data_IF_826056257131
#
_entry.id   IF_826056257131
#
_cell.length_a   1.000
_cell.length_b   1.000
_cell.length_c   1.000
_cell.angle_alpha   90.00
_cell.angle_beta   90.00
_cell.angle_gamma   90.00
#
_symmetry.space_group_name_H-M   'P 1'
#
loop_
_entity.id
_entity.type
_entity.pdbx_description
1 polymer ?
#
# COMPACT_ATOMS: atom_id res chain seq x y z
N UNK A 1 7.30 13.44 23.30
CA UNK A 1 6.30 12.44 24.26
C UNK A 1 5.29 12.59 23.31
N UNK A 2 4.64 11.21 23.14
CA UNK A 2 3.52 10.77 22.43
C UNK A 2 2.29 10.70 23.17
N UNK A 3 2.23 10.82 24.59
CA UNK A 3 1.33 10.59 25.89
C UNK A 3 -0.47 10.97 25.19
N UNK A 4 -0.31 11.83 24.27
CA UNK A 4 -1.61 12.87 24.62
C UNK A 4 -2.05 12.31 23.29
N UNK A 5 -1.62 12.06 22.65
CA UNK A 5 -1.98 11.30 21.23
C UNK A 5 -1.97 10.25 20.77
N UNK A 6 -1.47 9.03 21.18
CA UNK A 6 -1.64 7.83 21.32
C UNK A 6 -3.37 7.73 22.01
N UNK A 7 -3.60 8.52 23.28
CA UNK A 7 -5.26 8.13 23.27
C UNK A 7 -6.50 8.66 22.52
N UNK A 8 -5.86 9.48 21.62
CA UNK A 8 -7.38 10.23 20.83
C UNK A 8 -6.91 9.10 19.81
N UNK A 9 -5.78 8.89 19.55
CA UNK A 9 -5.84 8.25 18.27
C UNK A 9 -6.52 6.32 18.68
N UNK A 10 -6.69 6.07 20.19
CA UNK A 10 -7.29 5.04 20.81
C UNK A 10 -8.78 5.06 20.67
N UNK A 11 -9.00 6.19 20.49
CA UNK A 11 -10.61 7.09 20.88
C UNK A 11 -11.47 6.76 19.64
N UNK A 12 -10.50 7.26 18.89
CA UNK A 12 -11.09 7.40 17.32
C UNK A 12 -11.03 6.51 16.99
N UNK A 13 -10.39 4.96 16.96
CA UNK A 13 -10.09 3.71 16.49
C UNK A 13 -10.91 2.71 16.96
N UNK A 14 -11.29 3.04 18.24
CA UNK A 14 -12.12 1.80 19.20
C UNK A 14 -13.13 1.35 18.03
N UNK A 15 -14.40 1.72 17.17
CA UNK A 15 -15.47 1.57 16.65
C UNK A 15 -14.94 0.66 15.29
N UNK A 16 -13.88 0.55 15.19
CA UNK A 16 -12.98 -0.35 14.19
C UNK A 16 -12.56 -1.87 14.97
N UNK A 17 -11.84 -2.15 13.55
CA UNK A 17 -11.52 -3.12 13.89
C UNK A 17 -10.41 -3.31 14.26
N UNK A 18 -9.65 -2.37 14.28
CA UNK A 18 -8.14 -2.03 14.32
C UNK A 18 -7.79 -1.92 16.21
N UNK A 19 -7.31 -2.60 16.57
CA UNK A 19 -6.86 -2.22 18.39
C UNK A 19 -5.37 -1.69 18.14
N UNK A 20 -5.67 -0.51 19.41
CA UNK A 20 -4.36 0.55 19.91
C UNK A 20 -4.06 -0.71 21.20
N UNK A 21 -2.76 -0.51 21.15
CA UNK A 21 -1.99 -0.93 22.07
C UNK A 21 -0.84 -0.33 22.54
N UNK A 22 -0.15 -0.39 23.65
CA UNK A 22 1.31 0.00 24.07
C UNK A 22 2.04 -0.75 24.81
N UNK A 23 3.18 -0.90 24.35
CA UNK A 23 4.54 -2.00 24.85
C UNK A 23 5.59 -1.08 25.49
N UNK A 24 5.76 -1.39 26.42
CA UNK A 24 6.47 -1.06 27.24
C UNK A 24 8.10 -1.67 26.92
N UNK A 25 9.06 -0.89 25.76
CA UNK A 25 10.02 -2.00 25.23
C UNK A 25 10.91 -1.89 26.24
N UNK A 26 11.28 -1.21 27.54
CA UNK A 26 12.13 -1.66 28.50
C UNK A 26 11.80 -2.46 29.22
N UNK A 27 10.67 -2.45 29.60
CA UNK A 27 9.91 -4.24 30.43
C UNK A 27 10.55 -5.54 29.23
N UNK A 28 10.07 -5.77 28.21
CA UNK A 28 9.46 -6.26 27.10
C UNK A 28 10.64 -6.08 25.62
N UNK A 29 12.08 -5.94 26.14
CA UNK A 29 13.16 -5.72 25.33
C UNK A 29 13.39 -6.87 23.84
N UNK A 30 12.94 -7.84 24.20
CA UNK A 30 12.63 -9.39 23.87
C UNK A 30 11.65 -9.36 22.57
N UNK A 31 10.21 -8.82 23.10
CA UNK A 31 9.27 -8.66 22.38
C UNK A 31 9.79 -7.76 21.00
N UNK A 32 10.21 -6.38 22.01
CA UNK A 32 10.59 -5.33 20.56
C UNK A 32 11.42 -5.32 19.80
N UNK A 33 13.02 -6.42 20.19
CA UNK A 33 13.68 -6.94 19.50
C UNK A 33 13.12 -7.48 18.13
N UNK A 34 11.52 -8.33 18.61
CA UNK A 34 11.37 -9.64 17.27
C UNK A 34 10.29 -8.65 16.24
N UNK A 35 9.67 -7.26 16.75
CA UNK A 35 9.58 -6.33 15.64
C UNK A 35 10.39 -5.50 14.91
N UNK A 36 11.99 -5.04 15.47
CA UNK A 36 12.56 -4.64 14.75
C UNK A 36 12.28 -3.35 15.11
N UNK A 37 12.07 -3.27 16.39
CA UNK A 37 12.23 -2.18 17.03
C UNK A 37 13.74 -0.97 17.26
N UNK A 38 14.00 -0.07 16.86
CA UNK A 38 15.49 -0.10 16.90
C UNK A 38 15.41 1.07 17.41
N UNK A 39 14.44 2.15 17.50
CA UNK A 39 14.26 3.75 18.54
C UNK A 39 12.97 3.60 19.10
N UNK A 40 12.43 4.52 19.90
CA UNK A 40 11.91 4.94 20.70
C UNK A 40 11.06 6.47 20.08
N UNK A 41 9.76 6.81 20.01
CA UNK A 41 9.13 6.21 20.02
C UNK A 41 8.58 5.36 18.49
N UNK A 42 8.21 4.24 18.50
CA UNK A 42 8.07 3.69 17.35
C UNK A 42 6.14 3.02 17.21
N UNK A 43 5.88 3.12 15.75
CA UNK A 43 4.34 2.92 15.64
C UNK A 43 5.02 1.85 14.56
N UNK A 44 3.63 0.60 14.84
CA UNK A 44 3.73 -0.60 14.14
C UNK A 44 2.30 -0.76 13.85
N UNK A 45 1.67 -1.44 12.71
CA UNK A 45 0.82 -2.12 12.95
C UNK A 45 0.78 -3.41 12.35
N UNK A 46 0.42 -4.51 12.66
CA UNK A 46 0.77 -5.61 12.65
C UNK A 46 -0.82 -6.17 12.44
N UNK A 47 -0.57 -6.72 11.13
CA UNK A 47 -1.73 -7.66 10.28
C UNK A 47 -1.89 -8.71 9.72
N UNK A 48 -1.64 -10.45 10.34
CA UNK A 48 -0.66 -11.69 10.42
C UNK A 48 0.44 -11.44 10.31
N UNK A 49 0.75 -11.95 9.13
CA UNK A 49 2.51 -11.83 8.94
C UNK A 49 2.88 -10.43 8.43
N UNK A 50 2.12 -9.30 8.22
CA UNK A 50 2.76 -8.44 7.75
C UNK A 50 2.56 -7.16 8.38
N UNK A 51 3.58 -6.29 8.38
CA UNK A 51 4.11 -5.34 9.45
C UNK A 51 4.42 -4.45 8.92
N UNK A 52 3.48 -3.73 9.44
CA UNK A 52 3.94 -2.25 8.70
C UNK A 52 4.52 -1.12 9.68
N UNK A 53 5.68 -0.38 8.83
CA UNK A 53 5.94 0.85 10.15
C UNK A 53 5.46 1.83 9.54
N UNK A 54 4.99 3.26 10.53
CA UNK A 54 4.92 4.23 10.28
C UNK A 54 6.26 5.60 10.14
N UNK A 55 6.06 6.18 9.00
CA UNK A 55 7.42 7.14 8.45
C UNK A 55 6.66 8.13 8.61
N UNK A 56 5.26 8.36 8.80
CA UNK A 56 4.87 9.73 8.69
C UNK A 56 5.33 11.00 10.17
N UNK A 57 4.16 12.06 9.50
CA UNK A 57 4.08 12.49 11.04
C UNK A 57 3.73 12.26 12.30
N UNK A 58 4.12 12.52 13.18
CA UNK A 58 3.71 12.14 14.63
C UNK A 58 2.16 12.65 15.24
N UNK A 59 1.64 13.16 14.27
CA UNK A 59 0.08 13.63 14.35
C UNK A 59 -1.01 12.51 14.53
N UNK A 60 -2.18 13.12 14.96
CA UNK A 60 -3.52 11.79 15.16
C UNK A 60 -3.78 11.63 13.98
N UNK A 61 -4.10 12.67 13.02
CA UNK A 61 -4.46 12.55 11.80
C UNK A 61 -3.87 11.69 10.95
N UNK A 62 -2.15 11.75 10.75
CA UNK A 62 -1.34 10.94 10.13
C UNK A 62 -1.34 9.56 10.99
N UNK A 63 -1.07 9.09 12.44
CA UNK A 63 -1.29 7.81 12.61
C UNK A 63 -2.65 7.49 11.99
N UNK A 64 -3.94 7.56 12.59
CA UNK A 64 -5.33 7.20 11.80
C UNK A 64 -5.30 6.93 10.70
N UNK A 65 -4.19 7.91 9.66
CA UNK A 65 -4.41 7.10 7.89
C UNK A 65 -4.01 6.15 7.77
N UNK A 66 -2.21 5.96 8.42
CA UNK A 66 -1.77 5.03 8.28
C UNK A 66 -2.43 3.78 9.05
N UNK A 67 -2.78 3.71 10.14
CA UNK A 67 -3.70 3.00 10.65
C UNK A 67 -4.88 2.25 9.75
N UNK A 68 -5.44 3.24 8.91
CA UNK A 68 -6.64 2.45 8.39
C UNK A 68 -6.08 2.00 6.75
N UNK A 69 -5.21 3.03 6.15
CA UNK A 69 -4.35 2.44 5.22
C UNK A 69 -3.61 0.67 5.24
N UNK A 70 -3.41 0.64 6.38
CA UNK A 70 -2.74 -0.69 6.87
C UNK A 70 -3.66 -1.51 6.85
N UNK A 71 -4.95 -1.43 7.80
CA UNK A 71 -5.78 -2.21 7.40
C UNK A 71 -6.06 -2.88 6.31
N UNK A 72 -6.18 -2.01 4.79
CA UNK A 72 -6.73 -2.23 3.47
C UNK A 72 -6.24 -3.61 3.01
N UNK A 73 -7.01 -4.17 2.35
CA UNK A 73 -6.03 -4.90 1.00
C UNK A 73 -4.96 -4.50 0.38
N UNK A 74 -3.55 -5.50 0.25
CA UNK A 74 -2.67 -4.77 -0.75
C UNK A 74 -3.10 -4.59 -2.49
N UNK A 75 -4.08 -5.30 -2.43
CA UNK A 75 -4.79 -5.07 -4.11
C UNK A 75 -5.91 -4.71 -4.18
N UNK A 76 -6.63 -4.04 -4.97
CA UNK A 76 -8.42 -3.78 -4.82
C UNK A 76 -8.55 -4.13 -6.63
N UNK A 77 -9.59 -4.59 -6.45
CA UNK A 77 -9.67 -5.59 -7.91
C UNK A 77 -10.75 -4.47 -8.08
N UNK A 78 -10.80 -4.41 -9.90
CA UNK A 78 -11.53 -3.30 -10.75
C UNK A 78 -12.18 -4.47 -12.15
N UNK A 79 -13.68 -3.79 -12.16
CA UNK A 79 -13.90 -4.43 -12.74
C UNK A 79 -14.67 -4.04 -14.31
N UNK A 80 -14.77 -2.50 -14.31
CA UNK A 80 -15.45 -1.61 -15.27
C UNK A 80 -14.65 -0.45 -15.30
N UNK A 81 -14.68 0.29 -16.82
CA UNK A 81 -13.79 1.43 -16.93
C UNK A 81 -14.44 2.46 -16.13
N UNK A 82 -15.54 2.33 -15.95
CA UNK A 82 -15.95 3.76 -15.44
C UNK A 82 -15.45 3.74 -13.69
N UNK A 83 -14.77 2.57 -13.33
CA UNK A 83 -14.03 2.18 -11.84
C UNK A 83 -13.00 2.88 -11.89
N UNK A 84 -12.13 2.51 -12.99
CA UNK A 84 -10.30 2.63 -13.76
C UNK A 84 -10.61 4.27 -13.24
N UNK A 85 -11.72 4.91 -14.44
CA UNK A 85 -11.99 6.80 -14.53
C UNK A 85 -11.89 7.13 -12.98
N UNK A 86 -13.02 6.70 -11.94
CA UNK A 86 -12.81 6.75 -10.72
C UNK A 86 -11.51 6.96 -9.91
N UNK A 87 -10.92 6.14 -10.15
CA UNK A 87 -9.36 5.74 -9.43
C UNK A 87 -7.92 6.83 -10.33
N UNK A 88 -8.49 6.70 -11.85
CA UNK A 88 -7.76 7.67 -12.11
C UNK A 88 -7.83 9.23 -11.75
N UNK A 89 -8.96 9.57 -11.39
CA UNK A 89 -9.27 11.17 -11.00
C UNK A 89 -8.72 10.78 -9.68
N UNK A 90 -8.94 9.74 -9.01
CA UNK A 90 -8.72 10.32 -7.44
C UNK A 90 -7.53 10.41 -6.87
N UNK A 91 -6.43 9.58 -7.93
CA UNK A 91 -4.77 9.29 -7.67
C UNK A 91 -4.01 10.73 -8.52
N UNK A 92 -5.02 11.68 -9.52
CA UNK A 92 -4.58 12.70 -10.50
C UNK A 92 -2.99 12.81 -9.72
N UNK A 93 -2.46 13.09 -8.99
CA UNK A 93 -1.16 13.51 -8.13
C UNK A 93 -0.42 12.46 -7.66
N UNK A 94 -0.68 11.28 -7.61
CA UNK A 94 -0.27 10.15 -6.98
C UNK A 94 -0.32 9.01 -7.71
N UNK A 95 0.89 8.35 -7.97
CA UNK A 95 1.54 7.21 -8.38
C UNK A 95 0.75 6.20 -8.06
N UNK A 96 -0.48 5.34 -8.94
CA UNK A 96 -0.94 3.80 -8.49
C UNK A 96 -0.59 3.25 -9.82
N UNK A 97 -0.53 1.64 -9.36
CA UNK A 97 0.08 0.61 -10.57
C UNK A 97 -1.08 -0.56 -10.58
N UNK A 98 -1.47 -1.13 -11.53
CA UNK A 98 -2.65 -1.55 -12.33
C UNK A 98 -1.67 -3.21 -12.81
N UNK A 99 -2.19 -4.23 -12.25
CA UNK A 99 -1.79 -5.64 -12.84
C UNK A 99 -3.47 -5.95 -14.02
N UNK A 100 -2.83 -5.89 -15.19
CA UNK A 100 -4.19 -6.28 -16.27
C UNK A 100 -3.20 -7.78 -16.49
N UNK A 101 -4.60 -8.69 -16.36
CA UNK A 101 -4.34 -10.47 -16.86
C UNK A 101 -5.04 -10.76 -15.96
N UNK A 102 -4.71 -12.24 -15.98
CA UNK A 102 -5.46 -13.38 -15.31
C UNK A 102 -5.18 -13.42 -14.03
N UNK A 103 -5.73 -13.53 -12.86
CA UNK A 103 -5.53 -13.63 -11.28
C UNK A 103 -5.22 -15.08 -11.15
N UNK A 104 -3.62 -15.82 -11.05
CA UNK A 104 -3.68 -16.84 -10.45
C UNK A 104 -2.12 -16.88 -9.88
N UNK A 105 -2.28 -17.55 -9.07
CA UNK A 105 -0.29 -17.92 -8.37
C UNK A 105 0.54 -18.44 -9.09
N UNK A 106 -0.35 -19.16 -10.09
CA UNK A 106 0.85 -19.51 -11.18
C UNK A 106 1.29 -18.57 -12.09
N UNK A 107 1.10 -17.89 -12.36
CA UNK A 107 1.53 -16.69 -12.97
C UNK A 107 2.58 -15.60 -12.27
N UNK A 108 4.07 -15.93 -12.64
CA UNK A 108 4.88 -15.19 -11.51
C UNK A 108 4.80 -13.76 -11.84
N UNK A 109 4.12 -12.91 -12.41
CA UNK A 109 3.99 -11.79 -12.55
C UNK A 109 3.28 -10.90 -11.80
N UNK A 110 2.28 -12.13 -11.99
CA UNK A 110 1.09 -11.66 -10.56
C UNK A 110 1.34 -11.77 -9.40
N UNK A 111 2.16 -12.98 -8.47
CA UNK A 111 2.66 -13.73 -7.46
C UNK A 111 3.38 -12.30 -7.40
N UNK A 112 4.13 -12.32 -8.24
CA UNK A 112 5.42 -10.93 -7.90
C UNK A 112 4.81 -9.80 -7.36
N UNK A 113 3.41 -9.06 -8.33
CA UNK A 113 2.81 -7.69 -8.05
C UNK A 113 2.33 -8.01 -6.90
N UNK A 114 1.47 -8.70 -6.69
CA UNK A 114 1.10 -8.90 -5.17
C UNK A 114 2.21 -9.19 -3.82
N UNK A 115 2.87 -9.62 -3.65
CA UNK A 115 3.80 -9.61 -3.09
C UNK A 115 4.59 -8.08 -2.68
N UNK A 116 5.07 -7.46 -3.78
CA UNK A 116 4.95 -6.07 -4.14
C UNK A 116 4.35 -5.26 -3.36
N UNK A 117 2.70 -5.14 -3.74
CA UNK A 117 1.50 -4.52 -3.21
C UNK A 117 1.96 -4.60 -1.13
N UNK A 118 2.26 -5.99 -1.22
CA UNK A 118 2.06 -6.23 0.13
C UNK A 118 3.12 -5.58 1.02
N UNK A 119 4.25 -5.63 0.31
CA UNK A 119 5.72 -4.68 1.05
C UNK A 119 5.49 -2.93 0.85
N UNK A 120 4.60 -2.62 -0.28
CA UNK A 120 4.84 -1.01 -0.27
C UNK A 120 2.96 -0.53 -0.42
N UNK A 121 1.72 -1.48 0.57
CA UNK A 121 0.90 -0.86 0.92
C UNK A 121 1.07 0.26 1.34
N UNK A 122 1.65 0.76 1.96
CA UNK A 122 1.69 2.33 3.23
C UNK A 122 2.25 3.06 2.01
N UNK A 123 2.73 3.03 1.09
CA UNK A 123 3.28 4.31 -0.10
C UNK A 123 2.82 4.20 -1.36
N UNK A 124 2.04 3.19 -1.61
CA UNK A 124 1.19 3.18 -3.17
C UNK A 124 0.17 2.38 -2.97
N UNK A 125 -0.80 2.50 -4.11
CA UNK A 125 -1.76 2.30 -4.10
C UNK A 125 -1.61 1.12 -5.19
N UNK A 126 -2.44 -0.14 -5.49
CA UNK A 126 -2.39 -1.17 -6.44
C UNK A 126 -3.89 -1.62 -6.81
N UNK A 127 -3.84 -2.09 -7.82
CA UNK A 127 -5.16 -2.72 -8.52
C UNK A 127 -4.90 -3.78 -9.68
N UNK A 128 -5.85 -4.62 -9.53
CA UNK A 128 -5.95 -5.77 -9.96
C UNK A 128 -7.14 -5.34 -11.36
N UNK A 129 -7.14 -5.91 -12.42
CA UNK A 129 -8.33 -6.13 -13.45
C UNK A 129 -8.16 -6.62 -14.76
N UNK A 130 -8.58 -6.70 -15.97
CA UNK A 130 -8.89 -7.50 -16.68
C UNK A 130 -8.41 -6.54 -18.13
N UNK A 131 -8.41 -6.30 -19.43
CA UNK A 131 -8.28 -5.44 -20.23
C UNK A 131 -9.33 -4.72 -20.55
N UNK A 132 -10.33 -5.42 -20.33
CA UNK A 132 -11.37 -4.35 -20.46
C UNK A 132 -11.88 -3.63 -19.41
N UNK A 133 -11.29 -3.10 -18.63
CA UNK A 133 -11.00 -2.16 -17.36
C UNK A 133 -10.52 -0.95 -17.84
N UNK A 134 -9.39 -1.18 -18.75
CA UNK A 134 -8.87 0.14 -19.14
C UNK A 134 -9.65 1.32 -20.52
N UNK A 135 -9.41 2.14 -20.42
CA UNK A 135 -9.82 2.98 -21.47
C UNK A 135 -9.63 3.08 -22.98
N UNK A 136 -10.14 3.19 -23.85
CA UNK A 136 -9.60 2.98 -25.44
C UNK A 136 -8.41 3.39 -25.87
N UNK A 137 -7.82 4.32 -25.23
CA UNK A 137 -6.39 5.51 -25.19
C UNK A 137 -5.60 5.03 -24.64
N UNK A 138 -5.59 3.71 -23.68
CA UNK A 138 -4.28 2.74 -22.78
C UNK A 138 -4.13 1.77 -23.38
N UNK A 139 -3.41 1.54 -24.38
CA UNK A 139 -2.58 0.98 -25.47
C UNK A 139 -1.60 0.12 -24.53
N UNK A 140 -1.44 -1.65 -24.49
CA UNK A 140 -0.57 -2.46 -23.71
C UNK A 140 -0.14 -3.34 -25.23
N UNK A 141 1.10 -3.50 -25.02
CA UNK A 141 1.79 -4.35 -25.93
C UNK A 141 1.57 -5.97 -25.63
N UNK A 142 1.68 -6.35 -24.22
CA UNK A 142 1.15 -7.70 -24.13
C UNK A 142 0.36 -8.13 -22.92
N UNK A 143 0.08 -8.91 -22.63
CA UNK A 143 -0.75 -9.49 -21.28
C UNK A 143 -0.17 -11.12 -20.72
N UNK A 144 -0.01 -10.81 -19.59
CA UNK A 144 -0.42 -10.12 -18.27
C UNK A 144 0.97 -9.00 -18.27
N UNK A 145 0.30 -8.08 -17.99
CA UNK A 145 1.79 -7.12 -17.87
C UNK A 145 0.92 -6.10 -16.29
N UNK A 146 1.97 -5.18 -16.27
CA UNK A 146 1.88 -4.29 -15.05
C UNK A 146 1.68 -3.14 -15.75
N UNK A 147 0.96 -1.92 -15.63
CA UNK A 147 1.00 -0.38 -15.87
C UNK A 147 1.16 0.50 -14.93
N UNK A 148 1.59 1.43 -14.52
CA UNK A 148 2.02 2.67 -13.81
C UNK A 148 1.27 3.79 -14.00
N UNK A 149 0.94 4.53 -13.26
CA UNK A 149 -0.19 5.57 -13.77
C UNK A 149 0.00 6.97 -12.61
N UNK A 150 0.73 8.16 -13.65
CA UNK A 150 0.93 9.14 -12.76
C UNK A 150 0.84 10.28 -13.54
N UNK A 151 0.05 11.45 -12.96
CA UNK A 151 -0.25 12.61 -13.79
C UNK A 151 -0.94 12.44 -15.23
N UNK A 152 -1.94 11.82 -15.63
CA UNK A 152 -2.42 11.23 -16.80
C UNK A 152 -1.90 10.55 -17.61
N UNK A 153 -0.12 10.42 -17.21
CA UNK A 153 0.52 9.80 -18.28
C UNK A 153 0.76 7.91 -17.43
N UNK A 154 1.10 7.02 -18.39
CA UNK A 154 0.92 5.75 -17.98
C UNK A 154 2.11 4.96 -18.71
N UNK A 155 2.94 4.26 -17.94
CA UNK A 155 4.45 3.62 -18.67
C UNK A 155 3.78 2.09 -18.30
N UNK A 156 4.23 1.11 -19.46
CA UNK A 156 4.02 -0.68 -19.49
C UNK A 156 5.09 -1.07 -18.95
N UNK A 157 5.08 -1.65 -17.66
CA UNK A 157 6.42 -2.54 -17.06
C UNK A 157 6.97 -3.89 -17.88
N UNK A 158 8.24 -3.47 -18.48
CA UNK A 158 8.88 -4.47 -19.38
C UNK A 158 9.65 -5.58 -18.44
N UNK A 159 9.98 -5.38 -16.83
CA UNK A 159 10.28 -6.52 -16.34
C UNK A 159 12.03 -6.31 -16.17
N UNK A 160 12.31 -5.25 -16.46
CA UNK A 160 13.80 -4.72 -15.56
C UNK A 160 13.12 -4.20 -14.66
N UNK A 161 13.68 -4.89 -13.72
CA UNK A 161 13.55 -4.63 -11.59
C UNK A 161 12.87 -3.91 -11.41
N UNK A 162 11.49 -4.04 -10.75
CA UNK A 162 10.51 -3.33 -10.15
C UNK A 162 11.27 -2.26 -8.82
N UNK A 163 12.44 -2.61 -8.72
CA UNK A 163 13.14 -2.00 -7.59
C UNK A 163 13.79 -0.46 -8.07
N UNK A 164 13.93 -0.27 -9.57
CA UNK A 164 15.17 0.59 -10.20
C UNK A 164 13.80 1.90 -11.03
N UNK A 165 11.88 1.50 -10.78
CA UNK A 165 10.76 2.22 -11.17
C UNK A 165 10.37 3.11 -10.69
N UNK A 166 10.80 1.80 -9.41
CA UNK A 166 10.11 3.26 -8.02
C UNK A 166 11.01 4.25 -7.59
N UNK A 167 12.41 3.96 -7.95
CA UNK A 167 13.49 4.90 -8.05
C UNK A 167 13.46 5.78 -8.97
N UNK A 168 12.89 5.26 -10.36
CA UNK A 168 12.46 6.49 -11.55
C UNK A 168 11.26 7.40 -11.45
N UNK A 169 10.85 7.43 -10.85
CA UNK A 169 9.43 7.67 -10.94
C UNK A 169 9.03 8.86 -9.91
N UNK A 170 9.99 8.16 -8.52
CA UNK A 170 10.13 8.99 -7.24
C UNK A 170 11.07 10.56 -8.06
N UNK A 171 11.76 10.76 -8.53
CA UNK A 171 12.13 12.05 -8.94
C UNK A 171 10.90 13.36 -9.71
#
# INVERSE_FOLDING_TARGET
RLEPIYNQVYIHLRHTAIKVGKLDCTKYSNVANMFGVKGFPTIKFVKGEDIYTHRGDRTKEDIIKFALKAQTDPVNYITSEGKFTEIAQHHHNEVFFMYIGKESPDIILYKKYVLTARRQLIQSYFYVGESRVLPPHVRMSRSPTVLVFKDNHYDEYFGKCFFYWVFLLLF
#
